data_IF_812051158697
#
_entry.id   IF_812051158697
#
_cell.length_a   1.000
_cell.length_b   1.000
_cell.length_c   1.000
_cell.angle_alpha   90.00
_cell.angle_beta   90.00
_cell.angle_gamma   90.00
#
_symmetry.space_group_name_H-M   'P 1'
#
loop_
_entity.id
_entity.type
_entity.pdbx_description
1 polymer ?
#
# COMPACT_ATOMS: atom_id res chain seq x y z
N UNK A 1 23.18 -16.17 -37.55
CA UNK A 1 22.48 -17.50 -37.51
C UNK A 1 21.04 -17.46 -36.75
N UNK A 2 20.48 -17.82 -37.87
CA UNK A 2 18.80 -17.70 -37.64
C UNK A 2 18.48 -18.92 -37.05
N UNK A 3 19.49 -20.07 -36.76
CA UNK A 3 18.95 -21.11 -35.73
C UNK A 3 18.79 -21.14 -34.62
N UNK A 4 18.81 -19.95 -33.82
CA UNK A 4 18.39 -19.75 -32.50
C UNK A 4 17.20 -18.72 -32.21
N UNK A 5 16.39 -18.30 -33.60
CA UNK A 5 15.14 -17.62 -33.48
C UNK A 5 14.09 -18.44 -33.06
N UNK A 6 13.03 -18.28 -32.15
CA UNK A 6 11.93 -18.30 -31.70
C UNK A 6 10.88 -17.85 -32.64
N UNK A 7 10.13 -18.20 -33.33
CA UNK A 7 8.46 -17.72 -33.35
C UNK A 7 7.47 -17.99 -32.45
N UNK A 8 7.15 -16.99 -32.29
CA UNK A 8 5.65 -16.97 -31.13
C UNK A 8 4.66 -16.30 -32.54
N UNK A 9 3.92 -17.28 -32.63
CA UNK A 9 2.72 -16.98 -33.29
C UNK A 9 1.24 -15.93 -32.40
N UNK A 10 1.12 -14.82 -32.68
CA UNK A 10 0.23 -13.83 -31.81
C UNK A 10 -1.10 -14.40 -32.77
N UNK A 11 -2.15 -14.62 -31.50
CA UNK A 11 -3.48 -14.59 -32.29
C UNK A 11 -4.35 -13.45 -31.62
N UNK A 12 -4.67 -12.12 -32.20
CA UNK A 12 -5.39 -11.03 -31.98
C UNK A 12 -7.40 -11.69 -31.96
N UNK A 13 -7.76 -12.47 -31.37
CA UNK A 13 -9.28 -12.71 -31.26
C UNK A 13 -10.16 -11.48 -31.10
N UNK A 14 -9.72 -9.98 -30.81
CA UNK A 14 -10.40 -9.34 -30.98
C UNK A 14 -11.23 -8.70 -32.86
N UNK A 15 -9.29 -8.74 -33.31
CA UNK A 15 -9.17 -8.34 -34.57
C UNK A 15 -9.19 -8.90 -35.48
N UNK A 16 -9.81 -10.22 -34.96
CA UNK A 16 -9.08 -11.66 -36.16
C UNK A 16 -7.68 -11.53 -36.88
N UNK A 17 -6.81 -11.17 -36.02
CA UNK A 17 -5.84 -10.97 -37.06
C UNK A 17 -4.47 -11.87 -36.44
N UNK A 18 -3.70 -13.03 -37.09
CA UNK A 18 -3.06 -13.72 -36.58
C UNK A 18 -1.29 -13.30 -36.64
N UNK A 19 -0.42 -12.67 -36.47
CA UNK A 19 0.93 -12.12 -37.36
C UNK A 19 2.31 -12.97 -35.66
N UNK A 20 3.63 -13.58 -36.74
CA UNK A 20 4.40 -14.11 -36.12
C UNK A 20 5.47 -13.12 -35.81
N UNK A 21 5.74 -12.81 -34.67
CA UNK A 21 7.07 -12.72 -34.26
C UNK A 21 8.13 -13.35 -33.99
N UNK A 22 9.61 -12.71 -34.33
CA UNK A 22 11.08 -13.69 -34.23
C UNK A 22 11.57 -12.94 -33.05
N UNK A 23 12.33 -13.81 -32.08
CA UNK A 23 13.11 -13.23 -31.12
C UNK A 23 14.12 -14.64 -31.00
N UNK A 24 15.31 -13.67 -30.54
CA UNK A 24 16.55 -14.85 -29.97
C UNK A 24 16.04 -15.63 -29.05
N UNK A 25 16.47 -16.63 -29.49
CA UNK A 25 16.08 -17.42 -27.47
C UNK A 25 16.46 -16.88 -26.41
N UNK A 26 17.24 -16.70 -26.05
CA UNK A 26 18.53 -16.03 -24.86
C UNK A 26 17.54 -14.75 -24.64
N UNK A 27 17.56 -14.13 -25.66
CA UNK A 27 16.33 -12.57 -25.18
C UNK A 27 14.96 -12.79 -24.36
N UNK A 28 14.14 -13.83 -24.99
CA UNK A 28 13.35 -14.18 -25.00
C UNK A 28 13.59 -15.20 -23.34
N UNK A 29 14.02 -15.98 -23.39
CA UNK A 29 14.83 -16.84 -22.17
C UNK A 29 14.64 -15.44 -20.57
N UNK A 30 15.89 -14.39 -21.07
CA UNK A 30 16.30 -13.54 -20.06
C UNK A 30 15.00 -12.20 -19.89
N UNK A 31 14.40 -12.23 -20.69
CA UNK A 31 13.62 -11.18 -19.98
C UNK A 31 11.78 -11.39 -19.87
N UNK A 32 11.71 -12.51 -20.65
CA UNK A 32 10.01 -13.15 -20.67
C UNK A 32 10.40 -14.30 -19.92
N UNK A 33 10.96 -14.43 -18.31
CA UNK A 33 10.62 -15.55 -17.16
C UNK A 33 9.49 -16.51 -17.57
N UNK A 34 8.60 -16.08 -18.13
CA UNK A 34 7.22 -16.62 -18.05
C UNK A 34 7.37 -17.94 -19.27
N UNK A 35 8.70 -17.64 -20.28
CA UNK A 35 8.65 -18.80 -21.22
C UNK A 35 9.84 -20.03 -20.39
N UNK A 36 10.68 -19.66 -19.32
CA UNK A 36 11.48 -20.31 -18.88
C UNK A 36 11.17 -21.89 -18.79
N UNK A 37 9.67 -22.16 -18.04
CA UNK A 37 8.78 -23.22 -17.79
C UNK A 37 8.53 -24.25 -19.05
N UNK A 38 8.48 -23.91 -20.05
CA UNK A 38 8.38 -24.11 -21.66
C UNK A 38 9.52 -24.55 -22.58
N UNK A 39 11.07 -23.76 -22.06
CA UNK A 39 11.50 -23.70 -23.04
C UNK A 39 12.88 -24.35 -22.61
N UNK A 40 13.12 -24.52 -21.28
CA UNK A 40 14.44 -24.62 -20.50
C UNK A 40 14.97 -26.03 -21.25
N UNK A 41 14.52 -27.08 -21.76
CA UNK A 41 14.87 -28.71 -21.82
C UNK A 41 14.54 -28.98 -23.34
N UNK A 42 14.63 -28.22 -24.32
CA UNK A 42 14.54 -28.40 -25.62
C UNK A 42 15.67 -27.75 -26.44
N UNK A 43 17.25 -28.74 -26.63
CA UNK A 43 18.39 -28.08 -27.31
C UNK A 43 18.02 -27.25 -28.78
N UNK A 44 16.86 -28.24 -29.73
CA UNK A 44 16.23 -27.12 -30.71
C UNK A 44 14.92 -26.67 -30.44
N UNK A 45 15.47 -25.52 -31.48
CA UNK A 45 14.45 -24.19 -32.01
C UNK A 45 13.27 -24.57 -32.36
N UNK A 46 13.66 -25.66 -33.44
CA UNK A 46 12.58 -26.39 -34.64
C UNK A 46 11.16 -26.93 -34.31
N UNK A 47 11.68 -27.39 -32.93
CA UNK A 47 10.33 -27.94 -32.30
C UNK A 47 9.53 -27.23 -31.22
N UNK A 48 9.67 -26.08 -31.68
CA UNK A 48 9.13 -25.42 -30.37
C UNK A 48 8.19 -24.47 -30.70
N UNK A 49 6.60 -25.22 -31.17
CA UNK A 49 5.07 -23.89 -31.42
C UNK A 49 4.62 -23.21 -29.95
N UNK A 50 5.28 -21.97 -30.07
CA UNK A 50 4.52 -20.68 -29.18
C UNK A 50 3.58 -20.11 -30.10
N UNK A 51 2.38 -20.45 -29.23
CA UNK A 51 1.10 -19.49 -29.83
C UNK A 51 0.69 -19.15 -28.31
N UNK A 52 0.31 -17.58 -28.83
CA UNK A 52 -0.44 -16.44 -27.47
C UNK A 52 -1.05 -15.75 -28.23
N UNK A 53 -2.29 -15.92 -26.94
CA UNK A 53 -3.79 -14.81 -27.42
C UNK A 53 -3.51 -13.89 -26.45
N UNK A 54 -3.49 -12.56 -27.63
CA UNK A 54 -3.61 -11.05 -26.99
C UNK A 54 -3.61 -10.24 -27.99
N UNK A 55 -3.63 -8.73 -27.64
CA UNK A 55 -3.80 -7.78 -28.20
C UNK A 55 -2.56 -7.41 -29.14
N UNK A 56 -2.56 -7.78 -30.34
CA UNK A 56 -1.10 -7.61 -31.33
C UNK A 56 -0.41 -5.94 -31.38
N UNK A 57 -1.19 -5.36 -30.76
CA UNK A 57 -0.36 -3.90 -30.72
C UNK A 57 0.28 -3.71 -29.23
N UNK A 58 -0.28 -4.27 -28.29
CA UNK A 58 0.45 -4.28 -27.38
C UNK A 58 2.01 -5.67 -27.40
N UNK A 59 1.41 -6.62 -27.86
CA UNK A 59 2.46 -7.45 -27.91
C UNK A 59 3.83 -7.42 -29.01
N UNK A 60 3.26 -6.26 -30.27
CA UNK A 60 4.03 -5.81 -31.27
C UNK A 60 5.12 -4.54 -30.39
N UNK A 61 4.21 -3.75 -29.19
CA UNK A 61 5.49 -3.09 -28.44
C UNK A 61 6.23 -3.39 -27.80
N UNK A 62 5.76 -4.96 -27.08
CA UNK A 62 6.68 -5.42 -26.20
C UNK A 62 7.96 -6.14 -27.16
N UNK A 63 8.07 -6.67 -28.21
CA UNK A 63 8.88 -6.75 -29.12
C UNK A 63 9.51 -5.87 -29.25
N UNK A 64 8.91 -5.04 -29.47
CA UNK A 64 10.61 -3.67 -30.16
C UNK A 64 10.83 -2.83 -28.85
N UNK A 65 10.50 -3.11 -27.46
CA UNK A 65 10.73 -3.11 -26.70
C UNK A 65 11.89 -4.03 -26.17
N UNK A 66 11.91 -4.92 -26.69
CA UNK A 66 13.19 -6.05 -26.37
C UNK A 66 13.87 -6.29 -27.81
N UNK A 67 13.28 -6.01 -29.00
CA UNK A 67 14.46 -6.15 -30.05
C UNK A 67 15.17 -4.37 -29.90
N UNK A 68 15.03 -3.27 -29.77
CA UNK A 68 15.46 -2.02 -29.36
C UNK A 68 15.54 -1.80 -28.75
N UNK A 69 16.70 -2.06 -28.30
CA UNK A 69 16.89 -1.21 -26.89
C UNK A 69 17.63 -0.03 -26.71
N UNK A 70 18.11 0.58 -27.67
CA UNK A 70 18.56 1.55 -27.93
C UNK A 70 17.52 2.68 -28.01
N UNK A 71 16.41 2.41 -28.46
CA UNK A 71 15.07 3.23 -28.95
C UNK A 71 14.12 2.54 -28.53
N UNK A 72 13.40 2.21 -27.28
CA UNK A 72 12.35 1.48 -26.64
C UNK A 72 11.29 2.52 -27.20
N UNK A 73 10.23 1.58 -27.14
CA UNK A 73 8.85 2.41 -27.84
C UNK A 73 8.02 3.37 -26.48
N UNK A 74 7.54 4.27 -26.73
CA UNK A 74 7.18 5.34 -26.25
C UNK A 74 5.98 4.31 -24.83
N UNK A 75 6.30 4.62 -23.82
CA UNK A 75 5.40 4.33 -22.86
C UNK A 75 4.39 5.53 -22.59
N UNK A 76 3.33 5.51 -22.58
CA UNK A 76 2.11 6.69 -22.54
C UNK A 76 0.54 6.28 -22.11
N UNK A 77 -0.20 7.13 -21.19
CA UNK A 77 -1.46 7.03 -20.32
C UNK A 77 -2.14 6.21 -20.97
N UNK A 78 -2.18 6.38 -22.48
CA UNK A 78 -3.26 5.04 -22.77
C UNK A 78 -2.41 3.56 -23.18
N UNK A 79 -1.34 3.56 -23.67
CA UNK A 79 -0.68 2.08 -23.43
C UNK A 79 -0.20 1.57 -22.04
N UNK A 80 -0.22 2.16 -21.20
CA UNK A 80 0.70 1.92 -19.74
C UNK A 80 -0.20 0.50 -18.86
N UNK A 81 -1.49 0.92 -18.95
CA UNK A 81 -1.90 -0.08 -17.82
C UNK A 81 -1.63 -1.31 -19.04
N UNK A 82 -2.45 -1.65 -19.96
CA UNK A 82 -2.52 -2.58 -20.75
C UNK A 82 -0.88 -2.96 -21.29
N UNK A 83 0.41 -2.28 -20.98
CA UNK A 83 1.37 -2.63 -21.12
C UNK A 83 2.18 -3.61 -19.76
N UNK A 84 1.59 -3.02 -18.74
CA UNK A 84 1.75 -3.40 -17.43
C UNK A 84 1.16 -4.54 -17.04
N UNK A 85 -0.15 -5.11 -17.56
CA UNK A 85 -0.91 -6.30 -17.66
C UNK A 85 0.02 -7.23 -18.12
N UNK A 86 0.59 -6.81 -19.29
CA UNK A 86 1.32 -7.53 -20.46
C UNK A 86 2.67 -8.33 -19.70
N UNK A 87 3.47 -7.31 -19.68
CA UNK A 87 4.79 -7.60 -18.63
C UNK A 87 4.37 -8.55 -17.50
N UNK A 88 3.47 -8.24 -16.87
CA UNK A 88 3.39 -8.55 -15.53
C UNK A 88 2.93 -10.38 -15.65
N UNK A 89 2.10 -10.56 -16.77
CA UNK A 89 1.78 -11.67 -17.33
C UNK A 89 2.89 -12.21 -17.46
N UNK A 90 3.94 -12.14 -18.18
CA UNK A 90 5.06 -12.71 -19.28
C UNK A 90 6.44 -12.28 -17.98
N UNK A 91 6.19 -11.94 -17.00
CA UNK A 91 7.06 -11.88 -15.93
C UNK A 91 8.43 -10.74 -16.07
N UNK A 92 8.07 -10.19 -16.56
CA UNK A 92 9.39 -9.10 -17.36
C UNK A 92 9.30 -7.92 -16.60
N UNK A 93 10.39 -8.21 -15.27
CA UNK A 93 10.06 -7.72 -13.74
C UNK A 93 10.95 -6.29 -13.95
N UNK A 94 11.86 -6.13 -15.16
CA UNK A 94 12.10 -4.39 -15.15
C UNK A 94 11.24 -3.77 -15.70
N UNK A 95 10.54 -4.28 -16.69
CA UNK A 95 9.46 -3.21 -17.79
C UNK A 95 8.36 -3.04 -16.74
N UNK A 96 7.84 -3.88 -15.43
CA UNK A 96 6.52 -4.03 -15.00
C UNK A 96 6.99 -2.85 -13.46
N UNK A 97 8.27 -2.90 -13.62
CA UNK A 97 8.97 -1.46 -12.47
C UNK A 97 8.60 -0.64 -12.96
N UNK A 98 9.33 -0.30 -14.67
CA UNK A 98 8.88 0.96 -15.04
C UNK A 98 7.29 1.52 -15.26
N UNK A 99 6.45 -0.04 -15.68
CA UNK A 99 5.15 1.13 -16.25
C UNK A 99 4.72 1.18 -14.53
N UNK A 100 4.70 1.11 -13.34
CA UNK A 100 4.51 1.18 -12.09
C UNK A 100 5.22 2.15 -11.91
N UNK A 101 6.22 2.52 -12.12
CA UNK A 101 6.70 3.84 -12.20
C UNK A 101 6.04 5.08 -13.06
N UNK A 102 6.10 4.83 -13.88
CA UNK A 102 5.51 5.86 -15.35
C UNK A 102 3.29 5.86 -14.49
N UNK A 103 3.41 4.75 -14.17
CA UNK A 103 1.76 5.29 -13.70
C UNK A 103 1.21 5.65 -12.32
N UNK A 104 2.55 5.59 -11.58
CA UNK A 104 2.14 6.50 -10.16
C UNK A 104 2.79 7.80 -10.63
N UNK A 105 3.54 8.34 -11.62
CA UNK A 105 3.80 9.88 -11.87
C UNK A 105 2.58 10.43 -12.82
N UNK A 106 1.58 9.21 -13.31
CA UNK A 106 0.80 10.25 -14.16
C UNK A 106 -0.89 9.46 -13.77
N UNK A 107 -0.92 9.30 -12.49
CA UNK A 107 -2.16 8.41 -11.86
C UNK A 107 -3.18 9.20 -12.19
N UNK A 108 -2.86 10.77 -11.99
CA UNK A 108 -4.43 11.77 -12.00
C UNK A 108 -4.80 11.71 -13.39
N UNK A 109 -4.10 11.62 -14.25
CA UNK A 109 -4.62 11.35 -16.13
C UNK A 109 -4.97 10.08 -16.15
N UNK A 110 -4.45 9.01 -15.72
CA UNK A 110 -4.71 7.53 -15.91
C UNK A 110 -6.28 7.36 -15.11
N UNK A 111 -6.42 8.21 -13.88
CA UNK A 111 -7.49 8.22 -13.45
C UNK A 111 -8.71 8.75 -14.32
N UNK A 112 -8.52 9.74 -15.01
CA UNK A 112 -9.45 10.50 -15.86
C UNK A 112 -9.99 9.63 -17.59
N UNK A 113 -9.15 8.62 -17.88
CA UNK A 113 -9.62 7.68 -18.70
C UNK A 113 -10.52 7.00 -18.54
N UNK A 114 -11.03 6.15 -19.61
CA UNK A 114 -12.40 4.90 -19.25
C UNK A 114 -12.18 3.84 -19.34
N UNK A 115 -10.49 3.44 -19.37
CA UNK A 115 -10.47 1.74 -18.95
C UNK A 115 -10.82 0.99 -18.13
N UNK A 116 -10.84 0.21 -17.74
CA UNK A 116 -11.25 -0.93 -16.77
C UNK A 116 -9.72 -0.96 -15.94
N UNK A 117 -9.31 -0.48 -14.30
CA UNK A 117 -8.64 -0.62 -13.50
C UNK A 117 -8.88 -1.57 -12.77
N UNK A 118 -9.85 -2.46 -12.26
CA UNK A 118 -10.18 -3.82 -11.85
C UNK A 118 -9.64 -5.25 -12.08
N UNK A 119 -8.58 -4.84 -13.26
CA UNK A 119 -7.25 -5.81 -13.85
C UNK A 119 -6.17 -5.75 -13.13
N UNK A 120 -5.82 -4.97 -12.58
CA UNK A 120 -4.97 -4.69 -11.34
C UNK A 120 -4.97 -5.85 -10.52
N UNK A 121 -3.80 -6.84 -10.43
CA UNK A 121 -4.13 -7.65 -9.35
C UNK A 121 -3.42 -7.16 -8.00
N UNK A 122 -3.41 -7.90 -6.87
CA UNK A 122 -3.28 -7.49 -5.79
C UNK A 122 -0.99 -7.16 -5.50
N UNK A 123 -0.95 -7.77 -6.11
CA UNK A 123 0.51 -7.40 -6.16
C UNK A 123 1.08 -6.36 -6.87
N UNK A 124 0.90 -5.96 -8.02
CA UNK A 124 0.55 -4.30 -8.75
C UNK A 124 0.03 -3.40 -7.88
N UNK A 125 -1.66 -3.81 -7.31
CA UNK A 125 -1.53 -2.95 -6.04
C UNK A 125 -0.67 -2.58 -4.86
N UNK A 126 0.05 -3.84 -4.43
CA UNK A 126 0.63 -3.98 -3.65
C UNK A 126 2.26 -3.12 -3.70
N UNK A 127 2.51 -3.07 -5.17
CA UNK A 127 3.78 -2.56 -5.80
C UNK A 127 3.64 -1.07 -5.94
N UNK A 128 2.20 -0.45 -6.02
CA UNK A 128 1.79 0.69 -6.65
C UNK A 128 1.86 1.49 -5.03
N UNK A 129 1.69 0.73 -4.10
CA UNK A 129 1.01 1.71 -2.63
C UNK A 129 2.69 1.51 -1.82
N UNK A 130 3.65 0.94 -2.20
CA UNK A 130 4.67 1.01 -1.48
C UNK A 130 5.53 2.19 -2.15
N UNK A 131 5.35 2.32 -3.47
CA UNK A 131 5.66 3.15 -4.80
C UNK A 131 4.79 5.03 -4.46
N UNK A 132 3.84 4.65 -4.22
CA UNK A 132 2.90 6.30 -3.43
C UNK A 132 3.42 6.54 -2.53
N UNK A 133 3.71 7.87 -2.13
CA UNK A 133 3.83 8.54 -0.72
C UNK A 133 2.37 7.89 -0.01
N UNK A 134 1.88 8.63 1.12
CA UNK A 134 0.67 9.13 1.44
C UNK A 134 0.01 10.24 1.19
N UNK A 135 0.63 11.28 0.96
CA UNK A 135 0.56 12.57 0.92
C UNK A 135 0.21 12.43 -0.56
N UNK A 136 0.84 12.12 -1.55
CA UNK A 136 0.30 11.66 -3.13
C UNK A 136 -0.91 11.02 -3.49
N UNK A 137 -1.04 10.29 -2.40
CA UNK A 137 -2.67 9.25 -1.80
C UNK A 137 -3.54 10.28 -1.76
N UNK A 138 -3.28 10.82 -1.00
CA UNK A 138 -4.38 11.96 -0.48
C UNK A 138 -4.76 13.12 -0.97
N UNK A 139 -3.79 13.44 -2.11
CA UNK A 139 -4.06 14.67 -3.28
C UNK A 139 -4.58 14.07 -4.03
N UNK A 140 -5.12 12.58 -4.76
CA UNK A 140 -5.04 12.24 -5.88
C UNK A 140 -6.90 12.31 -6.35
N UNK A 141 -7.10 12.88 -7.69
CA UNK A 141 -9.17 12.85 -7.61
C UNK A 141 -9.44 11.72 -7.73
N UNK A 142 -9.93 10.52 -7.14
CA UNK A 142 -10.58 9.61 -7.55
C UNK A 142 -12.11 9.62 -7.68
N UNK A 143 -12.56 10.33 -8.13
CA UNK A 143 -14.21 10.29 -7.91
C UNK A 143 -14.95 9.10 -8.02
N UNK A 144 -14.49 8.24 -8.83
CA UNK A 144 -15.30 6.84 -9.58
C UNK A 144 -14.30 5.72 -8.79
N UNK A 145 -13.57 5.65 -7.27
CA UNK A 145 -13.13 4.71 -6.95
C UNK A 145 -12.73 4.17 -7.77
N UNK A 146 -11.98 4.56 -8.54
CA UNK A 146 -11.59 3.23 -9.45
C UNK A 146 -10.61 2.48 -8.60
N UNK A 147 -9.48 3.06 -8.15
CA UNK A 147 -7.92 2.43 -7.43
C UNK A 147 -7.50 3.10 -5.89
N UNK A 148 -8.85 4.58 -5.35
CA UNK A 148 -7.86 5.00 -4.38
C UNK A 148 -8.09 4.49 -3.11
N UNK A 149 -9.16 3.65 -2.60
CA UNK A 149 -9.88 3.05 -2.06
C UNK A 149 -8.96 1.27 -2.07
N UNK A 150 -8.56 1.09 -3.02
CA UNK A 150 -7.73 -0.24 -3.30
C UNK A 150 -6.24 0.20 -2.51
N UNK A 151 -5.89 1.47 -2.55
CA UNK A 151 -4.47 1.94 -2.38
C UNK A 151 -4.58 1.64 -1.12
N UNK A 152 -5.41 2.75 -0.33
CA UNK A 152 -5.62 2.82 1.37
C UNK A 152 -5.56 1.68 2.16
N UNK A 153 -6.81 0.82 1.05
CA UNK A 153 -6.23 -0.80 1.43
C UNK A 153 -5.00 -1.04 2.19
N UNK A 154 -4.28 -1.21 0.91
CA UNK A 154 -3.39 -2.16 0.58
C UNK A 154 -1.88 -0.93 1.91
N UNK A 155 -2.06 0.22 1.84
CA UNK A 155 -1.40 1.46 2.88
C UNK A 155 -1.91 0.63 3.94
N UNK A 156 -3.05 0.47 4.84
CA UNK A 156 -3.26 -0.44 5.71
C UNK A 156 -2.62 -1.73 6.24
N UNK A 157 -3.08 -2.65 5.46
CA UNK A 157 -2.27 -3.73 5.15
C UNK A 157 -0.55 -3.03 5.68
N UNK A 158 -0.25 -2.83 4.50
CA UNK A 158 1.30 -2.45 5.30
C UNK A 158 1.49 -1.84 6.37
N UNK A 159 0.81 -1.17 7.09
CA UNK A 159 0.75 -0.10 7.91
C UNK A 159 0.99 -1.20 9.00
N UNK A 160 -0.10 -1.85 9.31
CA UNK A 160 -0.04 -2.82 10.42
C UNK A 160 0.78 -3.72 10.34
N UNK A 161 1.48 -4.14 9.80
CA UNK A 161 2.79 -5.25 9.69
C UNK A 161 3.67 -4.92 10.12
N UNK A 162 4.17 -3.43 10.16
CA UNK A 162 5.66 -2.89 10.41
C UNK A 162 5.77 -3.27 12.07
N UNK A 163 6.87 -3.39 12.70
CA UNK A 163 7.27 -3.62 13.77
C UNK A 163 6.81 -2.68 15.00
N UNK A 164 6.27 -3.19 16.15
CA UNK A 164 5.27 -2.42 17.15
C UNK A 164 3.79 -1.27 16.69
N UNK A 165 3.69 -1.66 15.76
CA UNK A 165 2.31 -0.78 15.12
C UNK A 165 0.90 -1.93 15.26
N UNK A 166 1.25 -2.92 16.39
CA UNK A 166 0.05 -4.13 16.96
C UNK A 166 -0.64 -2.48 17.58
N UNK A 167 -2.05 -2.85 17.66
CA UNK A 167 -2.71 -2.04 18.06
C UNK A 167 -3.75 -2.74 19.21
N UNK A 168 -3.80 -2.80 20.17
CA UNK A 168 -4.91 -3.46 21.27
C UNK A 168 -5.35 -2.54 22.11
N UNK A 169 -6.22 -3.00 22.76
CA UNK A 169 -7.18 -2.36 23.82
C UNK A 169 -6.57 -1.93 25.48
N UNK A 170 -6.82 -1.17 25.88
CA UNK A 170 -6.27 -1.04 27.13
C UNK A 170 -7.52 -1.78 27.90
N UNK A 171 -6.77 -2.70 29.27
CA UNK A 171 -7.97 -3.64 29.69
C UNK A 171 -8.26 -2.85 31.31
N UNK A 172 -7.80 -1.42 31.19
CA UNK A 172 -8.31 -0.18 32.17
C UNK A 172 -8.79 0.93 31.86
N UNK A 173 -8.54 1.12 30.83
CA UNK A 173 -9.42 2.41 30.29
C UNK A 173 -10.53 2.51 29.27
N UNK A 174 -10.23 0.98 28.66
CA UNK A 174 -10.67 0.77 27.30
C UNK A 174 -10.58 1.77 25.86
N UNK A 175 -9.28 2.50 25.91
CA UNK A 175 -8.73 3.23 24.96
C UNK A 175 -8.00 2.19 24.09
N UNK A 176 -7.77 2.16 22.79
CA UNK A 176 -7.08 1.83 21.95
C UNK A 176 -5.75 2.76 21.66
N UNK A 177 -4.51 2.29 21.31
CA UNK A 177 -3.67 2.03 21.59
C UNK A 177 -2.20 1.23 20.89
N UNK A 178 -1.37 1.92 20.10
CA UNK A 178 -0.18 1.01 19.81
C UNK A 178 0.58 0.60 21.01
N UNK A 179 1.58 -0.80 20.75
CA UNK A 179 2.43 -1.22 21.45
C UNK A 179 3.94 0.40 20.66
N UNK A 180 3.89 0.87 19.71
CA UNK A 180 4.96 1.95 19.53
C UNK A 180 4.85 3.11 20.37
N UNK A 181 5.67 3.49 21.74
CA UNK A 181 5.61 4.57 21.90
C UNK A 181 4.86 4.27 22.98
N UNK A 182 4.00 3.18 23.57
CA UNK A 182 3.41 2.95 24.85
C UNK A 182 4.13 3.57 26.30
N UNK A 183 5.08 3.29 26.29
CA UNK A 183 6.27 3.92 27.38
C UNK A 183 6.07 5.49 27.76
N UNK A 184 5.80 6.23 27.01
CA UNK A 184 5.36 7.52 26.69
C UNK A 184 4.04 7.98 26.86
N UNK A 185 3.04 7.10 26.78
CA UNK A 185 1.44 7.22 26.86
C UNK A 185 0.77 7.44 28.62
N UNK A 186 0.35 8.24 28.98
CA UNK A 186 -0.40 7.85 30.37
C UNK A 186 -1.66 6.96 30.46
N UNK A 187 -2.04 6.09 30.94
CA UNK A 187 -3.25 5.71 31.53
C UNK A 187 -3.77 5.95 32.04
N UNK A 188 -5.35 7.42 32.20
CA UNK A 188 -5.69 7.78 33.59
C UNK A 188 -6.34 6.99 34.43
N UNK A 189 -6.59 5.50 34.18
CA UNK A 189 -7.32 4.60 34.86
C UNK A 189 -6.20 3.62 35.54
N UNK A 190 -5.09 4.00 35.03
CA UNK A 190 -3.63 2.70 35.93
C UNK A 190 -3.43 3.63 37.57
N UNK A 191 -3.32 2.24 38.31
CA UNK A 191 -2.58 3.06 39.45
C UNK A 191 -1.16 3.44 39.41
N UNK A 192 -1.41 4.65 39.68
CA UNK A 192 -0.03 5.52 39.73
C UNK A 192 0.80 4.80 41.08
N UNK A 193 2.25 4.26 39.90
CA UNK A 193 3.70 3.78 41.17
C UNK A 193 4.50 4.67 40.33
N UNK A 194 5.45 4.98 41.49
CA UNK A 194 6.97 5.56 41.25
C UNK A 194 8.29 4.61 41.15
N UNK A 195 8.99 4.66 40.24
CA UNK A 195 9.70 3.97 40.57
C UNK A 195 10.53 4.08 41.08
N UNK A 196 12.29 3.21 41.06
CA UNK A 196 13.41 3.79 41.62
C UNK A 196 14.01 4.83 41.46
N UNK A 197 13.56 5.28 40.23
CA UNK A 197 14.22 6.89 38.85
C UNK A 197 13.55 8.20 40.03
N UNK A 198 12.22 7.60 40.67
CA UNK A 198 11.27 8.81 40.78
C UNK A 198 10.63 9.30 39.45
N UNK A 199 10.27 8.17 38.60
CA UNK A 199 9.39 8.39 37.60
C UNK A 199 7.60 7.92 38.16
N UNK A 200 7.06 8.45 37.49
CA UNK A 200 5.50 8.25 37.67
C UNK A 200 5.18 7.48 36.69
N UNK A 201 4.66 6.29 36.89
CA UNK A 201 4.25 5.01 36.17
C UNK A 201 2.91 4.74 36.18
N UNK A 202 2.08 5.33 34.84
CA UNK A 202 0.45 4.37 35.04
C UNK A 202 0.68 4.08 33.31
N UNK A 203 0.40 2.95 33.54
CA UNK A 203 0.73 2.41 32.17
C UNK A 203 -0.32 1.48 31.81
N UNK A 204 -0.62 2.09 30.10
CA UNK A 204 -1.48 1.20 29.95
C UNK A 204 -1.08 -0.64 29.92
N UNK A 205 -2.57 -1.47 29.93
CA UNK A 205 -2.15 -2.59 30.10
C UNK A 205 -3.50 -3.66 28.54
N UNK A 206 -2.38 -4.07 27.85
CA UNK A 206 -2.98 -4.84 26.72
C UNK A 206 -3.77 -5.91 26.64
N UNK A 207 -5.36 -5.38 26.49
CA UNK A 207 -6.31 -6.77 26.27
C UNK A 207 -5.98 -7.99 25.32
N UNK A 208 -5.94 -8.87 26.20
CA UNK A 208 -5.89 -10.42 25.21
C UNK A 208 -6.98 -10.70 24.62
N UNK A 209 -7.86 -10.42 24.26
CA UNK A 209 -9.22 -10.36 23.65
C UNK A 209 -9.70 -9.51 22.44
N UNK A 210 -8.42 -8.28 22.27
CA UNK A 210 -8.85 -7.56 21.14
C UNK A 210 -8.37 -7.78 20.04
N UNK A 211 -9.15 -7.71 18.89
CA UNK A 211 -8.83 -7.69 17.87
C UNK A 211 -8.90 -6.63 17.04
N UNK A 212 -7.81 -6.23 15.92
CA UNK A 212 -7.67 -4.99 15.35
C UNK A 212 -8.39 -5.77 13.73
N UNK A 213 -8.71 -6.50 12.92
CA UNK A 213 -9.73 -7.14 12.24
C UNK A 213 -10.87 -6.31 12.14
N UNK A 214 -11.71 -7.36 13.58
CA UNK A 214 -12.85 -6.79 14.00
C UNK A 214 -13.18 -5.60 14.38
N UNK A 215 -12.41 -5.14 14.69
CA UNK A 215 -12.15 -3.54 14.85
C UNK A 215 -12.61 -2.54 13.75
N UNK A 216 -11.85 -3.04 12.46
CA UNK A 216 -11.56 -2.42 11.42
C UNK A 216 -12.79 -2.52 10.70
N UNK A 217 -13.93 -4.35 10.52
CA UNK A 217 -14.57 -4.46 10.09
C UNK A 217 -15.43 -3.56 10.38
N UNK A 218 -16.22 -3.24 11.63
CA UNK A 218 -16.33 -2.21 12.50
C UNK A 218 -16.48 -1.21 12.07
N UNK A 219 -15.60 -0.40 11.98
CA UNK A 219 -15.15 1.21 11.46
C UNK A 219 -16.14 0.89 9.98
N UNK A 220 -15.77 -0.26 8.64
CA UNK A 220 -16.53 -0.24 7.52
C UNK A 220 -18.07 -0.49 7.60
N UNK A 221 -18.52 -1.40 8.94
CA UNK A 221 -20.09 -1.10 9.15
C UNK A 221 -20.64 -0.23 9.52
N UNK A 222 -19.70 1.08 9.56
CA UNK A 222 -20.26 2.15 9.82
C UNK A 222 -19.98 3.11 9.07
N UNK A 223 -19.76 2.98 7.90
CA UNK A 223 -19.38 3.42 6.42
C UNK A 223 -17.94 4.20 6.43
N UNK A 224 -17.16 3.36 6.74
CA UNK A 224 -16.17 4.76 6.78
C UNK A 224 -15.20 4.23 5.34
N UNK A 225 -14.91 5.54 4.39
CA UNK A 225 -13.72 5.32 3.73
C UNK A 225 -12.70 4.64 3.68
N UNK A 226 -12.33 3.66 3.12
CA UNK A 226 -10.73 3.22 3.44
C UNK A 226 -9.53 3.89 3.57
N UNK A 227 -9.85 5.56 3.32
CA UNK A 227 -9.43 6.17 3.30
C UNK A 227 -9.42 6.82 4.95
N UNK A 228 -10.34 7.00 5.40
CA UNK A 228 -10.73 7.70 6.85
C UNK A 228 -10.10 6.09 8.11
N UNK A 229 -10.70 5.08 7.60
CA UNK A 229 -10.42 4.05 8.68
C UNK A 229 -8.70 4.17 8.55
N UNK A 230 -7.89 4.38 7.34
CA UNK A 230 -6.22 4.26 7.57
C UNK A 230 -6.06 5.45 8.11
N UNK A 231 -6.62 6.32 8.06
CA UNK A 231 -5.75 7.89 9.09
C UNK A 231 -6.60 8.08 10.71
N UNK A 232 -7.68 6.97 11.01
CA UNK A 232 -7.93 6.56 12.22
C UNK A 232 -6.70 5.52 13.26
N UNK A 233 -6.14 4.61 11.94
CA UNK A 233 -5.68 3.85 12.17
C UNK A 233 -4.35 4.24 12.62
N UNK A 234 -3.44 4.79 11.74
CA UNK A 234 -2.71 6.00 11.51
C UNK A 234 -2.22 6.38 13.09
N UNK A 235 -3.47 7.20 12.79
CA UNK A 235 -3.62 7.91 14.49
C UNK A 235 -3.35 7.63 15.53
N UNK A 236 -4.11 6.45 16.04
CA UNK A 236 -3.63 4.96 16.79
C UNK A 236 -2.23 5.02 17.16
N UNK A 237 -1.23 4.91 15.87
CA UNK A 237 0.03 4.51 16.02
C UNK A 237 0.87 5.40 15.89
N UNK A 238 1.02 6.89 15.45
CA UNK A 238 1.71 7.68 16.07
C UNK A 238 1.72 8.41 17.15
N UNK A 239 2.37 8.74 17.89
CA UNK A 239 2.96 9.61 19.19
C UNK A 239 3.11 11.31 18.84
N UNK A 240 2.28 12.05 19.40
CA UNK A 240 2.78 13.58 19.54
C UNK A 240 3.47 13.71 20.93
N UNK A 241 3.82 14.40 20.89
CA UNK A 241 4.20 15.44 22.18
C UNK A 241 3.93 16.93 22.20
N UNK A 242 2.76 17.32 23.10
CA UNK A 242 2.47 18.44 23.73
C UNK A 242 3.62 19.99 23.96
N UNK A 243 3.46 20.99 23.45
CA UNK A 243 4.51 21.96 24.38
C UNK A 243 3.73 21.98 25.40
N UNK A 244 2.29 22.24 25.29
CA UNK A 244 1.72 23.10 26.41
C UNK A 244 1.55 22.11 28.09
N UNK A 245 1.46 20.79 27.66
CA UNK A 245 1.18 20.23 29.07
C UNK A 245 2.37 19.17 29.39
N UNK A 246 3.48 19.30 28.27
CA UNK A 246 4.73 18.67 28.29
C UNK A 246 4.24 16.70 28.58
N UNK A 247 2.92 16.54 28.12
CA UNK A 247 2.43 15.26 27.97
C UNK A 247 3.10 14.81 26.30
N UNK A 248 2.98 13.27 26.00
CA UNK A 248 2.92 12.34 25.07
C UNK A 248 1.60 11.82 24.59
N UNK A 249 1.20 12.19 23.37
CA UNK A 249 -0.60 11.39 22.87
C UNK A 249 -0.63 11.10 22.08
N UNK A 250 -1.45 10.12 21.51
CA UNK A 250 -1.42 9.09 20.45
C UNK A 250 -2.62 10.96 19.51
N UNK A 251 -1.67 10.08 18.15
CA UNK A 251 -2.11 11.97 17.24
C UNK A 251 -4.04 11.57 17.07
N UNK A 252 -4.61 10.49 17.61
CA UNK A 252 -6.12 10.47 17.63
C UNK A 252 -7.05 11.42 18.60
N UNK A 253 -5.72 11.74 19.58
CA UNK A 253 -6.27 13.04 20.60
C UNK A 253 -6.03 13.66 20.22
N UNK A 254 -5.51 14.57 19.37
CA UNK A 254 -4.90 15.86 18.72
C UNK A 254 -5.77 17.40 19.16
N UNK A 255 -5.71 17.61 19.63
CA UNK A 255 -6.43 18.90 19.98
C UNK A 255 -7.16 18.38 21.56
N UNK A 256 -7.01 17.45 22.30
CA UNK A 256 -7.87 17.50 23.08
C UNK A 256 -6.78 17.61 24.58
N UNK A 257 -6.00 19.24 24.57
CA UNK A 257 -5.06 18.86 25.34
C UNK A 257 -5.57 19.28 26.60
N UNK A 258 -5.70 18.85 28.01
CA UNK A 258 -6.32 19.31 29.28
C UNK A 258 -5.63 19.73 30.15
N UNK A 259 -4.66 20.94 29.54
CA UNK A 259 -4.03 21.94 29.87
C UNK A 259 -4.79 22.87 30.62
N UNK A 260 -4.84 23.13 31.56
CA UNK A 260 -5.82 24.78 32.46
C UNK A 260 -4.87 25.11 32.84
N UNK A 261 -4.67 26.99 32.41
CA UNK A 261 -3.86 27.53 33.03
C UNK A 261 -4.29 28.10 34.28
N UNK A 262 -5.24 28.04 34.98
CA UNK A 262 -6.22 28.45 36.04
C UNK A 262 -5.59 27.23 36.75
N UNK A 263 -5.06 27.48 38.36
CA UNK A 263 -4.83 26.61 40.21
C UNK A 263 -5.59 26.03 39.80
N UNK A 264 -5.72 24.89 40.06
CA UNK A 264 -6.71 23.74 40.82
C UNK A 264 -7.14 24.30 41.90
N UNK A 265 -8.40 24.46 42.40
CA UNK A 265 -9.23 24.71 43.83
C UNK A 265 -9.33 24.01 44.77
N UNK A 266 -8.80 23.81 46.10
CA UNK A 266 -9.02 22.22 46.78
C UNK A 266 -9.78 23.05 48.17
N UNK A 267 -11.32 21.93 47.72
CA UNK A 267 -12.13 21.95 49.13
C UNK A 267 -11.38 21.91 50.48
N UNK A 268 -11.37 22.26 51.69
CA UNK A 268 -10.93 22.64 52.82
C UNK A 268 -10.93 20.76 53.25
N UNK A 269 -10.01 20.13 53.11
CA UNK A 269 -9.66 18.82 53.88
C UNK A 269 -9.93 17.35 52.46
N UNK A 270 -9.61 18.38 50.90
CA UNK A 270 -9.81 17.67 50.31
C UNK A 270 -8.37 17.10 50.07
N UNK A 271 -7.92 15.95 48.83
CA UNK A 271 -6.44 16.01 48.45
C UNK A 271 -6.59 16.29 46.57
N UNK A 272 -8.10 16.34 46.33
CA UNK A 272 -8.29 16.46 44.85
C UNK A 272 -8.96 17.80 44.51
N UNK A 273 -7.80 18.82 43.35
CA UNK A 273 -8.20 19.99 43.26
C UNK A 273 -8.97 19.82 41.92
N UNK A 274 -10.26 20.89 41.62
CA UNK A 274 -11.21 20.60 40.88
C UNK A 274 -10.69 22.31 40.07
N UNK A 275 -10.03 21.93 38.86
CA UNK A 275 -10.32 23.63 37.77
C UNK A 275 -11.04 23.84 37.39
N UNK A 276 -11.08 25.30 37.25
CA UNK A 276 -12.59 25.90 37.14
C UNK A 276 -13.15 25.36 35.65
N UNK A 277 -11.76 25.26 34.88
CA UNK A 277 -12.27 25.16 33.34
C UNK A 277 -12.91 23.68 32.95
N UNK A 278 -13.06 22.89 34.05
CA UNK A 278 -13.28 21.51 33.85
C UNK A 278 -14.52 21.15 34.81
#
# INVERSE_FOLDING_TARGET
DDQNMIVIHVCDEGRRLTHDFRCPKHVLLSEMAYFRSYLDGSESCDDIDISVHCDMQIFQWLMCYLNEPDSPPQLTVDNVVSVLISSQYLKMQNLVRICVDFMCCNLDEILKMTMDLNCLDQDLLKRMSTTLTVDQLDALHDRRDRLLSKLYMKKLESLLTQEGHQITRCSLCGRLFALKGVDRLVCPSAKIFIDFRGKVLAEHVPSAGFDINKHILGLRAKKLSWREVYWKVWGLIETMHCVVCDQSFQCSELGHCSYCPSPPSFSVGQNRGVYACC
#
